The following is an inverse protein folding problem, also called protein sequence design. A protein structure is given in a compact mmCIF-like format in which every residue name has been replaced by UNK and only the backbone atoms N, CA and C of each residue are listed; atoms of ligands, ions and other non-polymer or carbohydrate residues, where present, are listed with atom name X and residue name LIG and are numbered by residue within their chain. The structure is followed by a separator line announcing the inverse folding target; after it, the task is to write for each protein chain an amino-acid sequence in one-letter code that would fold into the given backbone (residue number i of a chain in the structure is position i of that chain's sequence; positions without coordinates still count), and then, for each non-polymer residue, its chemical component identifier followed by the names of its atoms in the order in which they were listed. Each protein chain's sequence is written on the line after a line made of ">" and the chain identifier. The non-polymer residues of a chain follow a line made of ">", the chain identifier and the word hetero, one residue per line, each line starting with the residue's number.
data_IF_207591507491
#
_entry.id   IF_207591507491
#
_cell.length_a   1.000
_cell.length_b   1.000
_cell.length_c   1.000
_cell.angle_alpha   90.00
_cell.angle_beta   90.00
_cell.angle_gamma   90.00
#
_symmetry.space_group_name_H-M   'P 1'
#
loop_
_entity.id
_entity.type
_entity.pdbx_description
1 polymer ?
#
# COMPACT_ATOMS: atom_id res chain seq x y z
N UNK A 1 7.45 4.36 24.53
CA UNK A 1 7.52 2.91 23.94
C UNK A 1 6.22 2.48 23.57
N UNK A 2 5.98 2.60 21.91
CA UNK A 2 4.44 2.90 20.93
C UNK A 2 3.76 1.30 21.29
N UNK A 3 4.56 0.61 20.83
CA UNK A 3 4.28 -0.94 20.41
C UNK A 3 4.74 -2.11 21.35
N UNK A 4 4.30 -2.00 22.55
CA UNK A 4 4.90 -3.39 23.38
C UNK A 4 4.60 -4.48 23.17
N UNK A 5 3.14 -5.05 22.57
CA UNK A 5 2.46 -6.21 22.08
C UNK A 5 2.04 -6.38 20.99
N UNK A 6 2.70 -7.19 19.74
CA UNK A 6 2.35 -6.84 18.71
C UNK A 6 2.75 -8.33 17.97
N UNK A 7 1.66 -8.47 16.76
CA UNK A 7 1.93 -9.86 15.99
C UNK A 7 2.25 -9.72 15.02
N UNK A 8 2.94 -10.30 13.65
CA UNK A 8 3.49 -9.96 12.60
C UNK A 8 3.13 -11.26 11.96
N UNK A 9 2.48 -11.04 10.59
CA UNK A 9 1.90 -12.08 9.64
C UNK A 9 2.12 -11.29 8.56
N UNK A 10 2.44 -12.74 7.06
CA UNK A 10 2.16 -12.67 5.79
C UNK A 10 1.05 -12.37 5.30
N UNK A 11 0.63 -11.78 4.53
CA UNK A 11 -0.18 -11.88 3.11
C UNK A 11 0.02 -12.60 2.02
N UNK A 12 -0.90 -13.13 1.84
CA UNK A 12 -0.78 -14.11 0.56
C UNK A 12 -0.23 -13.10 -0.36
N UNK A 13 -0.40 -12.10 -0.92
CA UNK A 13 0.39 -11.03 -1.72
C UNK A 13 1.60 -10.89 -1.27
N UNK A 14 2.02 -11.19 -0.81
CA UNK A 14 3.65 -11.48 -0.29
C UNK A 14 3.95 -10.20 0.85
N UNK A 15 2.80 -9.25 0.93
CA UNK A 15 3.06 -7.92 2.04
C UNK A 15 3.34 -8.27 3.56
N UNK A 16 3.53 -7.51 4.44
CA UNK A 16 3.43 -7.94 5.77
C UNK A 16 2.65 -6.74 6.97
N UNK A 17 2.16 -7.47 7.30
CA UNK A 17 0.79 -6.27 8.56
C UNK A 17 1.46 -6.84 10.01
N UNK A 18 1.77 -5.60 10.54
CA UNK A 18 2.25 -5.76 12.02
C UNK A 18 0.71 -5.12 12.57
N UNK A 19 0.05 -5.68 13.46
CA UNK A 19 -1.15 -5.59 14.34
C UNK A 19 -0.88 -5.32 16.18
N UNK A 20 -0.83 -4.18 16.63
CA UNK A 20 -0.71 -3.79 17.85
C UNK A 20 -2.29 -3.78 18.31
N UNK A 21 -2.76 -5.01 19.22
CA UNK A 21 -3.96 -4.76 19.93
C UNK A 21 -3.88 -3.81 20.84
N UNK A 22 -3.34 -3.58 21.64
CA UNK A 22 -3.03 -2.85 22.94
C UNK A 22 -2.76 -1.20 22.37
N UNK A 23 -2.55 -0.99 21.26
CA UNK A 23 -3.05 -0.12 20.91
C UNK A 23 -3.89 0.55 19.73
N UNK A 24 -4.50 -0.64 19.31
CA UNK A 24 -5.93 -0.56 18.19
C UNK A 24 -5.26 -0.31 16.79
N UNK A 25 -4.37 -0.69 16.71
CA UNK A 25 -3.81 -0.17 15.56
C UNK A 25 -2.89 -1.00 14.25
N UNK A 26 -2.74 -0.94 13.31
CA UNK A 26 -2.09 -2.28 12.13
C UNK A 26 -1.71 -1.10 11.20
N UNK A 27 -0.47 -1.72 10.98
CA UNK A 27 0.17 -1.13 9.84
C UNK A 27 0.59 -2.42 8.72
N UNK A 28 0.21 -1.88 7.37
CA UNK A 28 0.96 -3.06 6.28
C UNK A 28 2.31 -2.36 5.42
N UNK A 29 3.00 -2.88 5.03
CA UNK A 29 4.19 -2.72 4.14
C UNK A 29 3.19 -3.81 3.27
N UNK A 30 3.21 -4.18 1.86
CA UNK A 30 3.38 -4.30 0.53
C UNK A 30 4.01 -4.00 -0.60
N UNK A 31 4.51 -4.57 -1.58
CA UNK A 31 4.99 -4.50 -2.74
C UNK A 31 3.97 -2.88 -3.10
N UNK A 32 4.25 -1.99 -4.07
CA UNK A 32 3.52 -0.99 -4.53
C UNK A 32 3.10 -1.50 -5.99
N UNK A 33 4.77 -2.00 -6.91
CA UNK A 33 4.31 -2.84 -7.87
C UNK A 33 5.58 -1.72 -9.01
N UNK A 34 6.19 -0.99 -8.55
CA UNK A 34 6.95 -0.15 -8.78
C UNK A 34 8.55 -1.08 -8.32
N UNK A 35 9.70 -0.91 -8.93
CA UNK A 35 10.61 -1.62 -8.51
C UNK A 35 10.98 -0.95 -7.47
N UNK A 36 11.67 -1.67 -6.34
CA UNK A 36 12.00 -1.32 -4.80
C UNK A 36 11.34 -0.35 -4.49
N UNK A 37 9.81 -0.30 -4.83
CA UNK A 37 8.53 0.85 -4.12
C UNK A 37 8.15 -0.27 -2.87
N UNK A 38 7.93 0.49 -1.69
CA UNK A 38 6.70 -0.69 -0.43
C UNK A 38 5.40 0.77 -0.32
N UNK A 39 4.54 0.27 -0.82
CA UNK A 39 3.02 1.00 -0.04
C UNK A 39 2.92 0.26 1.17
N UNK A 40 3.11 1.16 2.16
CA UNK A 40 3.06 1.37 3.86
C UNK A 40 1.55 1.96 3.51
N UNK A 41 0.64 1.31 4.83
CA UNK A 41 -0.55 1.42 5.17
C UNK A 41 -0.76 1.38 5.98
N UNK A 42 -1.43 2.50 6.89
CA UNK A 42 -1.58 2.21 8.53
C UNK A 42 -3.50 2.57 8.67
N UNK A 43 -3.62 1.73 9.87
CA UNK A 43 -5.35 1.82 10.41
C UNK A 43 -5.43 1.56 11.80
N UNK A 44 -6.95 1.30 12.13
CA UNK A 44 -7.01 1.40 13.57
C UNK A 44 -7.55 0.13 13.17
N UNK A 45 -7.58 -0.85 14.57
CA UNK A 45 -8.17 -2.22 14.68
C UNK A 45 -9.92 -1.79 15.72
N UNK A 46 -10.86 -2.57 14.61
CA UNK A 46 -11.96 -2.41 15.09
C UNK A 46 -12.34 -3.01 16.74
N UNK A 47 -13.56 -2.93 17.04
CA UNK A 47 -13.54 -3.80 18.13
C UNK A 47 -14.38 -5.01 17.47
N UNK A 48 -13.89 -6.09 18.23
CA UNK A 48 -13.84 -7.51 17.37
C UNK A 48 -12.96 -7.88 16.84
N UNK A 49 -11.69 -7.25 17.10
CA UNK A 49 -10.44 -7.75 16.09
C UNK A 49 -10.19 -7.64 14.19
N UNK A 50 -11.38 -6.75 14.06
CA UNK A 50 -11.29 -6.87 12.51
C UNK A 50 -10.16 -5.30 12.04
N UNK A 51 -9.28 -5.30 10.70
CA UNK A 51 -8.56 -4.30 10.72
C UNK A 51 -9.38 -2.97 9.47
N UNK A 52 -9.78 -2.64 9.95
CA UNK A 52 -10.61 -1.23 9.43
C UNK A 52 -9.51 -0.44 7.99
N UNK A 53 -10.29 -0.44 6.66
CA UNK A 53 -9.26 -0.02 6.30
C UNK A 53 -8.60 0.85 6.22
N UNK A 54 -7.13 1.13 5.18
CA UNK A 54 -6.72 2.16 5.41
C UNK A 54 -6.87 3.48 5.31
N UNK A 55 -6.64 4.53 6.45
CA UNK A 55 -6.94 5.38 6.25
C UNK A 55 -5.96 6.83 6.01
N UNK A 56 -4.32 6.22 6.18
CA UNK A 56 -2.95 6.53 5.83
C UNK A 56 -2.52 5.60 4.93
N UNK A 57 -1.93 6.24 3.26
CA UNK A 57 -1.20 5.27 3.03
C UNK A 57 -0.34 6.01 2.59
N UNK A 58 1.56 5.55 2.45
CA UNK A 58 2.40 6.05 1.35
C UNK A 58 3.16 5.43 0.74
N UNK A 59 3.90 5.42 -0.37
CA UNK A 59 4.60 4.63 -1.22
C UNK A 59 6.34 5.11 -0.79
N UNK A 60 6.89 4.31 -0.37
CA UNK A 60 8.23 4.61 -0.10
C UNK A 60 9.38 3.58 -1.22
N UNK A 61 9.93 4.20 -1.62
CA UNK A 61 11.50 3.85 -2.42
C UNK A 61 12.29 3.12 -1.37
N UNK A 62 12.53 2.24 -1.16
CA UNK A 62 13.59 1.10 -0.67
C UNK A 62 15.23 1.78 -0.47
N UNK A 63 15.31 2.37 -2.00
CA UNK A 63 16.65 2.95 -2.25
C UNK A 63 16.62 4.39 -1.13
N UNK A 64 15.64 4.69 -0.35
CA UNK A 64 15.98 5.86 0.17
C UNK A 64 16.45 5.67 1.59
N UNK A 65 16.51 4.22 2.06
CA UNK A 65 17.09 3.62 2.95
C UNK A 65 16.02 3.48 3.93
N UNK A 66 16.14 2.67 5.28
CA UNK A 66 15.40 2.42 6.60
C UNK A 66 14.92 3.10 7.07
N UNK A 67 15.71 4.24 7.34
CA UNK A 67 15.56 5.19 8.43
C UNK A 67 14.40 5.74 7.42
N UNK A 68 14.43 6.34 6.18
CA UNK A 68 12.76 6.84 5.41
C UNK A 68 11.72 6.34 5.81
N UNK A 69 11.96 5.24 5.52
CA UNK A 69 10.62 4.30 5.11
C UNK A 69 10.27 4.01 7.12
N UNK A 70 11.05 4.07 8.11
CA UNK A 70 10.94 4.25 9.51
C UNK A 70 10.42 5.16 9.80
N UNK A 71 10.74 6.49 9.40
CA UNK A 71 9.78 7.89 9.72
C UNK A 71 8.54 7.88 9.02
N UNK A 72 8.18 7.40 7.60
CA UNK A 72 7.31 7.53 6.59
C UNK A 72 6.06 6.44 8.04
N UNK A 73 6.88 5.54 8.43
CA UNK A 73 5.94 4.45 9.29
C UNK A 73 5.46 5.30 10.59
N UNK A 74 6.49 5.92 11.27
CA UNK A 74 5.80 6.74 12.38
C UNK A 74 4.85 8.01 12.03
N UNK A 75 4.94 8.45 10.98
CA UNK A 75 4.22 9.40 10.44
C UNK A 75 2.34 9.39 10.55
N UNK A 76 2.71 7.81 9.56
CA UNK A 76 1.62 7.27 9.34
C UNK A 76 0.72 6.46 10.49
N UNK A 77 1.67 6.20 11.25
CA UNK A 77 0.80 5.69 12.48
C UNK A 77 0.27 6.80 13.68
N UNK A 78 0.60 7.75 13.67
CA UNK A 78 0.71 9.34 14.20
C UNK A 78 -0.60 9.81 13.66
N UNK A 79 -0.87 9.36 12.23
CA UNK A 79 -1.93 10.31 11.25
C UNK A 79 -3.30 9.73 12.07
N UNK A 80 -2.69 8.30 11.92
CA UNK A 80 -3.52 7.13 11.92
C UNK A 80 -4.63 7.34 14.06
N UNK A 81 -3.18 7.49 14.42
CA UNK A 81 -3.64 8.14 15.86
C UNK A 81 -4.73 9.48 16.17
N UNK A 82 -4.15 10.01 15.11
CA UNK A 82 -4.76 11.81 15.54
C UNK A 82 -6.43 11.31 14.72
N UNK A 83 -6.46 10.68 13.92
CA UNK A 83 -7.28 10.15 13.00
C UNK A 83 -8.82 9.64 14.14
N UNK A 84 -7.81 8.76 14.89
CA UNK A 84 -9.25 8.04 16.22
C UNK A 84 -8.97 9.13 17.14
N UNK A 85 -8.64 9.79 17.54
CA UNK A 85 -9.33 11.37 18.49
C UNK A 85 -10.29 12.28 17.94
N UNK A 86 -9.98 12.43 16.27
CA UNK A 86 -11.16 12.86 15.78
C UNK A 86 -12.48 12.92 15.66
N UNK A 87 -12.74 11.44 15.97
CA UNK A 87 -14.15 10.41 16.31
C UNK A 87 -14.76 11.04 17.53
N UNK A 88 -15.33 12.04 17.84
CA UNK A 88 -16.22 12.10 18.83
C UNK A 88 -16.87 11.34 19.94
N UNK A 89 -16.67 10.82 20.80
CA UNK A 89 -17.86 9.59 21.52
C UNK A 89 -19.05 10.54 21.89
N UNK A 90 -19.65 10.03 20.81
CA UNK A 90 -21.20 10.52 21.17
C UNK A 90 -22.16 9.46 20.51
N UNK A 91 -22.26 9.21 21.73
CA UNK A 91 -24.47 8.71 21.34
C UNK A 91 -24.56 6.93 21.16
N UNK A 92 -24.86 6.25 22.01
CA UNK A 92 -25.57 4.81 21.85
C UNK A 92 -26.71 4.53 20.65
N UNK A 93 -26.73 4.07 19.87
CA UNK A 93 -27.83 2.75 19.41
C UNK A 93 -28.59 3.68 18.40
N UNK A 94 -29.31 2.90 17.76
CA UNK A 94 -29.33 1.47 16.54
C UNK A 94 -30.27 1.83 15.34
N UNK A 95 -29.94 1.42 14.25
CA UNK A 95 -30.94 1.17 13.11
C UNK A 95 -31.00 1.98 12.39
N UNK A 96 -31.22 1.84 11.09
CA UNK A 96 -32.15 1.62 10.01
C UNK A 96 -31.64 3.31 8.69
N UNK A 97 -32.12 3.27 7.63
CA UNK A 97 -32.62 4.39 7.04
C UNK A 97 -31.70 4.95 5.47
N UNK A 98 -31.44 4.18 4.95
CA UNK A 98 -31.94 4.45 3.26
C UNK A 98 -31.83 5.53 2.82
N UNK A 99 -30.68 6.48 1.64
CA UNK A 99 -30.81 7.02 0.80
C UNK A 99 -29.73 6.87 -0.06
N UNK A 100 -29.61 5.86 -0.77
CA UNK A 100 -29.62 6.72 -2.50
C UNK A 100 -29.12 7.75 -2.94
N UNK A 101 -28.28 7.22 -3.89
CA UNK A 101 -28.26 7.63 -5.42
C UNK A 101 -26.72 7.09 -6.02
N UNK A 102 -27.11 5.91 -6.88
CA UNK A 102 -26.94 6.15 -8.27
C UNK A 102 -25.87 6.71 -9.42
N UNK A 103 -25.01 5.86 -9.93
CA UNK A 103 -25.69 4.70 -10.39
C UNK A 103 -24.46 4.05 -11.61
N UNK A 104 -24.71 3.04 -11.96
CA UNK A 104 -24.48 2.51 -13.33
C UNK A 104 -23.30 2.84 -13.80
N UNK A 105 -22.50 1.48 -14.18
CA UNK A 105 -21.91 1.09 -15.66
C UNK A 105 -20.84 -0.18 -14.91
N UNK A 106 -20.53 -1.03 -15.26
CA UNK A 106 -21.13 -2.05 -16.36
C UNK A 106 -21.01 -2.70 -16.29
N UNK A 107 -21.46 -4.34 -16.78
CA UNK A 107 -21.47 -6.04 -17.06
C UNK A 107 -20.05 -5.86 -17.84
N UNK A 108 -19.18 -6.23 -18.28
CA UNK A 108 -18.49 -6.69 -19.18
C UNK A 108 -17.53 -7.81 -19.45
N UNK A 109 -17.62 -9.07 -19.22
CA UNK A 109 -17.47 -10.05 -19.91
C UNK A 109 -16.32 -10.18 -20.68
N UNK A 110 -15.09 -10.40 -20.61
CA UNK A 110 -14.03 -10.41 -21.52
C UNK A 110 -13.00 -11.00 -21.10
N UNK A 111 -12.83 -12.33 -21.59
CA UNK A 111 -11.78 -12.92 -21.98
C UNK A 111 -11.01 -12.79 -22.94
N UNK A 112 -9.46 -12.43 -22.39
CA UNK A 112 -8.65 -12.52 -23.52
C UNK A 112 -7.49 -12.06 -23.71
N UNK A 113 -5.88 -12.61 -22.92
CA UNK A 113 -4.81 -12.63 -23.92
C UNK A 113 -3.70 -11.33 -23.49
N UNK A 114 -2.79 -11.32 -22.76
CA UNK A 114 -1.45 -10.29 -22.82
C UNK A 114 -1.12 -9.33 -23.34
N UNK A 115 -0.44 -9.00 -22.69
CA UNK A 115 0.36 -7.72 -22.84
C UNK A 115 -0.47 -6.56 -22.90
N UNK A 116 -0.87 -5.56 -22.46
CA UNK A 116 -1.60 -4.33 -22.47
C UNK A 116 -0.32 -3.60 -23.41
N UNK A 117 -0.41 -2.92 -23.84
CA UNK A 117 0.11 -1.90 -24.63
C UNK A 117 1.67 -0.95 -23.93
N UNK A 118 1.40 -0.59 -23.03
CA UNK A 118 1.97 -0.19 -22.04
C UNK A 118 3.36 -1.00 -21.31
N UNK A 119 3.06 -2.61 -21.55
CA UNK A 119 3.82 -3.44 -21.35
C UNK A 119 4.91 -3.54 -22.48
N UNK A 120 3.94 -3.17 -23.61
CA UNK A 120 5.55 -3.01 -24.91
C UNK A 120 6.27 -2.16 -24.96
N UNK A 121 5.49 -0.84 -25.10
CA UNK A 121 6.49 -0.01 -24.99
C UNK A 121 8.02 0.36 -23.78
N UNK A 122 7.73 -0.81 -22.28
CA UNK A 122 9.08 -0.91 -21.59
C UNK A 122 9.33 -1.92 -22.35
N UNK A 123 9.29 -3.12 -22.74
CA UNK A 123 10.04 -4.17 -23.68
C UNK A 123 10.98 -3.28 -24.64
N UNK A 124 10.39 -2.10 -25.51
CA UNK A 124 11.35 -2.03 -26.33
C UNK A 124 12.21 -0.60 -25.51
N UNK A 125 12.15 0.24 -24.65
CA UNK A 125 12.48 0.49 -23.76
C UNK A 125 13.90 -0.12 -23.21
N UNK A 126 13.21 -1.17 -22.60
CA UNK A 126 14.54 -1.80 -22.18
C UNK A 126 15.52 -2.70 -22.84
N UNK A 127 15.20 -3.15 -23.98
CA UNK A 127 15.92 -3.40 -25.05
C UNK A 127 16.56 -2.65 -26.00
N UNK A 128 16.20 -1.11 -25.90
CA UNK A 128 17.08 -0.12 -26.21
C UNK A 128 18.30 0.03 -25.63
N UNK A 129 17.66 0.51 -24.03
CA UNK A 129 18.84 0.39 -23.12
C UNK A 129 19.61 -0.19 -22.73
N UNK A 130 19.51 -1.52 -23.62
CA UNK A 130 20.58 -2.92 -23.17
C UNK A 130 21.44 -2.72 -24.74
N UNK A 131 20.74 -2.18 -26.03
CA UNK A 131 21.67 -2.24 -27.03
C UNK A 131 22.34 -0.67 -26.93
N UNK A 132 21.97 0.57 -26.22
CA UNK A 132 22.98 1.27 -26.11
C UNK A 132 23.99 1.05 -24.99
N UNK A 133 23.57 0.39 -24.02
CA UNK A 133 24.46 0.06 -23.39
C UNK A 133 25.65 -0.76 -23.64
N UNK A 134 25.56 -2.07 -24.30
CA UNK A 134 26.33 -2.97 -25.15
C UNK A 134 27.23 -2.23 -26.16
N UNK A 135 26.78 -1.53 -26.93
CA UNK A 135 26.73 -0.60 -27.90
C UNK A 135 28.53 0.30 -27.29
N UNK A 136 28.07 1.59 -26.27
CA UNK A 136 28.76 2.16 -25.83
C UNK A 136 29.75 1.29 -25.09
N UNK A 137 29.55 0.18 -24.42
CA UNK A 137 31.22 -0.84 -23.71
C UNK A 137 31.54 -1.04 -25.02
N UNK A 138 31.02 -1.67 -25.85
CA UNK A 138 31.85 -1.86 -27.09
C UNK A 138 32.87 -1.12 -27.65
N UNK A 139 31.70 0.20 -28.31
CA UNK A 139 32.65 1.41 -28.38
C UNK A 139 33.85 2.21 -27.50
N UNK A 140 34.15 1.69 -25.88
CA UNK A 140 34.80 2.06 -24.77
C UNK A 140 35.67 1.22 -24.81
N UNK A 141 35.75 0.10 -25.89
CA UNK A 141 36.66 -1.32 -25.11
C UNK A 141 37.59 -1.73 -26.96
N UNK A 142 36.95 -1.00 -27.57
CA UNK A 142 37.12 -1.87 -29.14
C UNK A 142 38.44 -0.46 -29.49
#
# INVERSE_FOLDING_TARGET
>A
MLWREHTVYRERSGGMVIRGEHVRRWISLAPAGGRDEILVRAGRILDGGTTAPARSEAVVPLSAGTDVLAAACRRLLAEAASDAERVPQGGAAPASGRARRAGRTARRKGRGRHTGLGSWVIVICVVGVIGLFVYSNAALHG
#
